data_IF_833250730055
#
_entry.id   IF_833250730055
#
_cell.length_a   1.000
_cell.length_b   1.000
_cell.length_c   1.000
_cell.angle_alpha   90.00
_cell.angle_beta   90.00
_cell.angle_gamma   90.00
#
_symmetry.space_group_name_H-M   'P 1'
#
loop_
_entity.id
_entity.type
_entity.pdbx_description
1 polymer ?
#
# COMPACT_ATOMS: atom_id res chain seq x y z
N UNK A 1 -10.40 13.30 -42.10
CA UNK A 1 -9.99 13.96 -41.35
C UNK A 1 -8.70 12.78 -40.18
N UNK A 2 -7.97 12.07 -40.61
CA UNK A 2 -7.95 10.96 -39.76
C UNK A 2 -6.37 11.22 -39.20
N UNK A 3 -5.09 12.30 -39.72
CA UNK A 3 -3.84 12.93 -39.30
C UNK A 3 -3.84 13.67 -38.28
N UNK A 4 -4.76 14.58 -37.72
CA UNK A 4 -4.98 15.52 -36.52
C UNK A 4 -5.31 14.35 -35.02
N UNK A 5 -6.31 13.71 -35.68
CA UNK A 5 -6.63 12.55 -34.48
C UNK A 5 -5.28 11.56 -34.46
N UNK A 6 -4.36 11.57 -34.92
CA UNK A 6 -3.64 10.95 -34.36
C UNK A 6 -2.25 11.77 -34.01
N UNK A 7 -1.81 13.19 -34.12
CA UNK A 7 -1.27 14.03 -33.49
C UNK A 7 -1.65 14.05 -32.49
N UNK A 8 -3.32 14.51 -31.64
CA UNK A 8 -3.93 14.85 -30.32
C UNK A 8 -3.67 13.29 -29.60
N UNK A 9 -3.93 11.92 -30.36
CA UNK A 9 -3.71 10.96 -29.24
C UNK A 9 -1.89 11.03 -29.01
N UNK A 10 -1.13 10.81 -29.73
CA UNK A 10 0.16 10.35 -29.44
C UNK A 10 1.05 11.22 -28.40
N UNK A 11 0.54 11.36 -27.17
CA UNK A 11 1.38 12.07 -26.05
C UNK A 11 2.24 11.36 -25.87
N UNK A 12 3.29 12.41 -26.07
CA UNK A 12 4.67 11.96 -25.52
C UNK A 12 5.17 10.94 -24.42
N UNK A 13 6.23 10.38 -24.45
CA UNK A 13 6.44 9.48 -23.35
C UNK A 13 6.97 10.59 -22.06
N UNK A 14 7.20 11.92 -22.16
CA UNK A 14 7.72 12.61 -21.19
C UNK A 14 5.97 13.24 -20.49
N UNK A 15 5.27 13.77 -21.48
CA UNK A 15 3.88 13.77 -21.02
C UNK A 15 3.14 13.04 -19.89
N UNK A 16 3.14 12.09 -20.40
CA UNK A 16 2.52 10.77 -19.79
C UNK A 16 3.66 10.37 -18.36
N UNK A 17 4.93 10.32 -18.64
CA UNK A 17 5.36 10.27 -16.92
C UNK A 17 5.75 11.07 -16.27
N UNK A 18 5.17 12.21 -16.75
CA UNK A 18 5.01 13.71 -15.72
C UNK A 18 3.74 13.54 -15.03
N UNK A 19 2.62 13.24 -16.13
CA UNK A 19 1.48 12.90 -15.60
C UNK A 19 1.07 12.01 -14.22
N UNK A 20 1.75 10.79 -14.53
CA UNK A 20 2.01 9.84 -13.57
C UNK A 20 2.88 10.26 -12.64
N UNK A 21 3.85 10.51 -13.05
CA UNK A 21 4.70 10.84 -11.48
C UNK A 21 3.91 12.29 -10.35
N UNK A 22 3.39 12.68 -11.31
CA UNK A 22 2.47 14.30 -10.28
C UNK A 22 0.94 13.37 -9.50
N UNK A 23 0.65 12.57 -10.33
CA UNK A 23 -0.58 11.76 -9.41
C UNK A 23 0.15 10.40 -8.52
N UNK A 24 1.00 9.72 -8.43
CA UNK A 24 1.97 8.65 -7.80
C UNK A 24 2.31 10.08 -6.62
N UNK A 25 3.19 10.83 -6.71
CA UNK A 25 3.46 12.09 -4.95
C UNK A 25 1.90 12.50 -4.61
N UNK A 26 1.13 12.83 -5.54
CA UNK A 26 -0.69 13.44 -4.91
C UNK A 26 -1.42 12.14 -4.12
N UNK A 27 -0.65 11.18 -4.54
CA UNK A 27 -1.43 9.51 -4.27
C UNK A 27 -0.96 9.64 -2.55
N UNK A 28 0.51 9.45 -2.72
CA UNK A 28 1.18 9.42 -1.40
C UNK A 28 0.68 10.61 -0.53
N UNK A 29 0.94 11.82 -0.47
CA UNK A 29 0.42 12.94 0.58
C UNK A 29 -1.00 12.41 0.86
N UNK A 30 -2.10 11.67 0.06
CA UNK A 30 -3.49 11.84 0.77
C UNK A 30 -3.31 10.78 1.25
N UNK A 31 -2.48 9.25 1.15
CA UNK A 31 -2.24 8.08 1.97
C UNK A 31 -1.46 8.03 3.18
N UNK A 32 -0.87 9.13 3.39
CA UNK A 32 0.10 9.41 4.63
C UNK A 32 -0.90 9.52 5.98
N UNK A 33 -1.73 10.87 5.44
CA UNK A 33 -2.83 11.26 6.54
C UNK A 33 -3.60 9.87 7.45
N UNK A 34 -4.31 9.04 6.20
CA UNK A 34 -4.95 8.20 7.11
C UNK A 34 -3.94 7.06 7.40
N UNK A 35 -2.80 6.25 6.73
CA UNK A 35 -2.08 5.48 7.06
C UNK A 35 -1.62 6.12 8.99
N UNK A 36 -1.10 7.25 9.32
CA UNK A 36 -0.89 7.71 10.19
C UNK A 36 -1.89 7.82 11.32
N UNK A 37 -2.64 7.53 10.95
CA UNK A 37 -4.34 8.01 11.63
C UNK A 37 -4.46 6.36 12.49
N UNK A 38 -4.25 4.92 11.02
CA UNK A 38 -4.47 3.72 11.63
C UNK A 38 -3.23 3.42 12.39
N UNK A 39 -1.89 3.96 12.39
CA UNK A 39 -0.93 3.16 13.37
C UNK A 39 -1.21 3.55 14.71
N UNK A 40 -1.74 5.25 14.78
CA UNK A 40 -2.27 5.58 16.08
C UNK A 40 -3.23 4.89 16.44
N UNK A 41 -4.36 4.48 15.95
CA UNK A 41 -5.54 3.70 16.48
C UNK A 41 -4.49 2.09 16.33
N UNK A 42 -4.15 1.36 15.80
CA UNK A 42 -3.17 0.20 16.16
C UNK A 42 -1.96 0.16 17.43
N UNK A 43 -1.71 1.37 17.58
CA UNK A 43 -0.80 1.67 18.76
C UNK A 43 -1.61 1.51 20.08
N UNK A 44 -2.65 2.28 20.11
CA UNK A 44 -3.81 2.23 21.06
C UNK A 44 -4.15 0.93 21.55
N UNK A 45 -4.93 -0.11 19.98
CA UNK A 45 -4.78 -1.44 20.35
C UNK A 45 -4.09 -2.48 21.33
N UNK A 46 -2.93 -1.71 20.74
CA UNK A 46 -1.69 -2.46 21.85
C UNK A 46 -1.53 -1.88 22.88
N UNK A 47 -1.51 -0.99 23.42
CA UNK A 47 -1.38 -0.64 24.93
C UNK A 47 -2.55 -1.72 25.48
N UNK A 48 -4.00 -1.99 24.74
CA UNK A 48 -5.33 -2.16 26.02
C UNK A 48 -4.27 -3.98 25.37
N UNK A 49 -4.13 -4.71 24.43
CA UNK A 49 -3.51 -5.94 24.43
C UNK A 49 -2.30 -5.92 25.87
N UNK A 50 -1.32 -5.10 26.07
CA UNK A 50 -0.39 -5.25 26.66
C UNK A 50 -1.10 -5.10 28.30
N UNK A 51 -1.67 -4.19 28.84
CA UNK A 51 -2.28 -3.90 29.77
C UNK A 51 -3.54 -4.99 30.24
N UNK A 52 -4.18 -6.27 29.22
CA UNK A 52 -5.16 -7.25 29.43
C UNK A 52 -4.23 -7.91 29.54
N UNK A 53 -2.84 -8.49 29.64
CA UNK A 53 -2.09 -9.48 29.75
C UNK A 53 -2.41 -10.57 28.33
N UNK A 54 -2.87 -9.90 27.12
CA UNK A 54 -3.12 -10.46 26.17
C UNK A 54 -1.63 -10.41 24.94
N UNK A 55 -0.38 -11.05 25.55
CA UNK A 55 1.07 -10.71 24.70
C UNK A 55 1.16 -11.68 23.22
N UNK A 56 0.64 -12.93 23.71
CA UNK A 56 0.34 -13.88 22.39
C UNK A 56 -0.33 -12.97 21.21
N UNK A 57 -1.48 -11.94 21.50
CA UNK A 57 -2.23 -11.22 20.05
C UNK A 57 -1.02 -10.30 20.17
N UNK A 58 -0.72 -9.43 20.98
CA UNK A 58 0.41 -8.44 20.75
C UNK A 58 1.74 -8.87 20.18
N UNK A 59 1.82 -10.00 19.96
CA UNK A 59 3.90 -10.49 19.08
C UNK A 59 2.82 -11.03 18.00
N UNK A 60 1.99 -11.39 17.69
CA UNK A 60 1.54 -11.36 16.37
C UNK A 60 0.99 -9.61 15.49
N UNK A 61 0.22 -8.89 16.43
CA UNK A 61 -0.35 -7.46 15.86
C UNK A 61 0.53 -6.48 15.60
N UNK A 62 1.90 -6.25 16.23
CA UNK A 62 3.38 -5.55 16.65
C UNK A 62 3.71 -5.76 15.51
N UNK A 63 3.78 -7.02 14.48
CA UNK A 63 4.30 -7.30 13.09
C UNK A 63 3.18 -6.40 12.07
N UNK A 64 2.37 -6.20 12.24
CA UNK A 64 1.74 -5.49 10.96
C UNK A 64 1.97 -4.29 11.26
N UNK A 65 1.70 -3.89 12.72
CA UNK A 65 2.63 -2.17 12.78
C UNK A 65 3.70 -2.03 12.26
N UNK A 66 4.84 -2.43 12.36
CA UNK A 66 6.26 -2.68 11.84
C UNK A 66 6.08 -2.57 10.38
N UNK A 67 5.15 -3.54 9.79
CA UNK A 67 4.90 -3.84 8.07
C UNK A 67 4.30 -1.74 7.78
N UNK A 68 3.69 -1.73 8.69
CA UNK A 68 2.83 -0.25 7.87
C UNK A 68 3.99 0.92 8.25
N UNK A 69 4.19 0.41 9.24
CA UNK A 69 5.37 1.66 9.19
C UNK A 69 6.75 1.87 8.58
N UNK A 70 6.95 0.32 7.83
CA UNK A 70 8.04 0.53 6.91
C UNK A 70 7.65 0.97 5.72
N UNK A 71 6.00 0.50 5.19
CA UNK A 71 5.28 1.48 3.96
C UNK A 71 5.09 2.93 4.08
N UNK A 72 5.27 3.31 5.31
CA UNK A 72 5.03 5.26 5.27
C UNK A 72 6.37 5.68 4.94
N UNK A 73 7.53 5.16 5.30
CA UNK A 73 9.02 4.84 5.37
C UNK A 73 9.43 4.62 3.74
N UNK A 74 8.92 3.69 3.39
CA UNK A 74 9.20 3.50 1.80
C UNK A 74 8.35 4.30 1.03
N UNK A 75 7.35 5.13 0.99
CA UNK A 75 6.36 6.11 0.49
C UNK A 75 7.26 7.66 0.34
N UNK A 76 7.88 8.18 1.55
CA UNK A 76 8.76 9.02 1.48
C UNK A 76 10.14 8.63 0.70
N UNK A 77 10.31 7.61 0.23
CA UNK A 77 11.33 7.62 -0.35
C UNK A 77 11.12 7.72 -2.02
N UNK A 78 9.89 6.50 -2.10
CA UNK A 78 9.19 7.02 -3.40
C UNK A 78 8.70 8.49 -4.40
N UNK A 79 8.61 9.51 -2.91
CA UNK A 79 7.98 10.33 -3.18
C UNK A 79 8.74 11.22 -3.93
N UNK A 80 9.84 11.59 -3.08
CA UNK A 80 11.21 11.64 -3.50
C UNK A 80 12.28 11.44 -4.50
N UNK A 81 12.19 10.05 -4.78
CA UNK A 81 12.55 9.68 -6.41
C UNK A 81 11.86 10.08 -7.25
N UNK A 82 10.31 10.21 -6.67
CA UNK A 82 9.60 10.94 -7.98
C UNK A 82 9.32 11.83 -8.07
N UNK A 83 10.10 13.22 -7.11
CA UNK A 83 9.94 14.06 -7.75
C UNK A 83 11.42 14.42 -7.80
N UNK A 84 12.43 13.53 -7.65
CA UNK A 84 13.99 13.56 -8.80
C UNK A 84 13.93 13.71 -9.99
N UNK A 85 13.24 12.39 -10.53
CA UNK A 85 12.68 12.01 -11.51
C UNK A 85 12.14 13.14 -12.49
N UNK A 86 10.91 13.20 -11.59
CA UNK A 86 9.81 14.49 -12.22
C UNK A 86 10.46 15.87 -12.61
N UNK A 87 11.36 16.37 -11.85
CA UNK A 87 12.09 17.74 -12.17
C UNK A 87 13.29 17.20 -13.31
N UNK A 88 13.75 15.97 -13.94
CA UNK A 88 14.74 15.61 -15.15
C UNK A 88 13.99 14.54 -16.38
N UNK A 89 12.47 15.00 -16.39
CA UNK A 89 12.10 13.99 -17.37
C UNK A 89 12.48 14.58 -18.77
N UNK A 90 12.99 16.09 -18.80
CA UNK A 90 13.24 15.76 -20.14
C UNK A 90 14.81 15.36 -20.98
N UNK A 91 15.59 15.05 -19.58
CA UNK A 91 16.08 14.49 -19.92
C UNK A 91 16.39 12.73 -19.60
N UNK A 92 15.41 12.23 -19.29
CA UNK A 92 14.79 11.35 -19.54
C UNK A 92 14.33 10.77 -21.21
N UNK A 93 13.57 11.79 -21.37
CA UNK A 93 12.89 11.81 -22.97
C UNK A 93 14.10 11.88 -23.58
N UNK A 94 15.10 12.52 -23.82
CA UNK A 94 15.65 12.41 -24.80
C UNK A 94 16.51 11.11 -24.69
N UNK A 95 17.22 10.78 -23.44
CA UNK A 95 18.36 9.69 -23.26
C UNK A 95 17.71 8.31 -24.03
N UNK A 96 18.57 7.48 -24.62
CA UNK A 96 18.21 6.35 -24.85
C UNK A 96 18.08 5.28 -23.83
N UNK A 97 19.63 5.32 -23.00
CA UNK A 97 19.85 4.72 -22.16
C UNK A 97 19.48 5.30 -20.50
N UNK A 98 19.00 4.42 -19.65
CA UNK A 98 18.78 4.80 -18.08
C UNK A 98 19.86 5.64 -17.64
N UNK A 99 19.85 6.93 -17.48
CA UNK A 99 21.20 8.12 -17.03
C UNK A 99 21.69 7.42 -15.76
N UNK A 100 22.84 7.25 -15.51
CA UNK A 100 23.38 7.07 -14.06
C UNK A 100 22.96 7.90 -12.88
N UNK A 101 22.85 9.00 -12.71
CA UNK A 101 22.29 9.65 -12.22
C UNK A 101 21.22 9.32 -11.55
N UNK A 102 20.13 9.09 -12.85
CA UNK A 102 18.84 8.71 -12.52
C UNK A 102 18.70 7.32 -12.11
N UNK A 103 19.44 6.15 -12.06
CA UNK A 103 18.88 5.01 -12.61
C UNK A 103 18.85 4.49 -11.07
N UNK A 104 18.96 5.08 -10.05
CA UNK A 104 18.74 4.41 -8.51
C UNK A 104 17.16 4.96 -8.31
N UNK A 105 16.78 6.05 -8.97
CA UNK A 105 15.28 6.58 -8.46
C UNK A 105 14.55 5.85 -9.11
N UNK A 106 15.38 5.52 -10.62
CA UNK A 106 13.89 5.05 -11.77
C UNK A 106 13.96 3.15 -11.43
N UNK A 107 15.10 2.38 -11.05
CA UNK A 107 15.01 1.26 -10.72
C UNK A 107 14.19 0.92 -9.67
N UNK A 108 14.58 1.95 -8.49
CA UNK A 108 13.50 1.86 -7.45
C UNK A 108 11.84 2.19 -7.08
N UNK A 109 11.93 3.16 -8.07
CA UNK A 109 9.98 3.47 -8.59
C UNK A 109 9.43 2.09 -9.43
N UNK A 110 10.81 1.75 -10.17
CA UNK A 110 10.20 -0.08 -10.58
C UNK A 110 9.92 -0.82 -9.79
N UNK A 111 10.86 -1.36 -8.58
CA UNK A 111 10.86 -2.13 -7.65
C UNK A 111 9.61 -1.81 -6.64
N UNK A 112 9.19 -0.52 -6.51
CA UNK A 112 8.03 -0.66 -5.72
C UNK A 112 7.11 -0.71 -6.36
N UNK A 113 6.36 -0.67 -7.56
CA UNK A 113 5.45 -1.07 -8.05
C UNK A 113 4.74 -2.26 -8.21
N UNK A 114 5.79 -3.34 -7.72
CA UNK A 114 5.12 -4.35 -7.59
C UNK A 114 4.80 -4.76 -6.21
N UNK A 115 5.19 -3.56 -4.96
CA UNK A 115 5.06 -4.33 -4.02
C UNK A 115 3.59 -2.90 -3.26
N UNK A 116 3.62 -1.78 -3.58
CA UNK A 116 2.87 -0.64 -2.97
C UNK A 116 1.43 -0.72 -3.90
N UNK A 117 0.33 -1.47 -3.47
CA UNK A 117 -0.58 -1.70 -4.69
C UNK A 117 -1.66 -0.39 -4.35
N UNK A 118 -1.65 0.00 -3.31
CA UNK A 118 -2.28 1.64 -3.34
C UNK A 118 -1.75 2.28 -3.62
N UNK A 119 -0.73 2.24 -4.84
CA UNK A 119 0.23 3.30 -5.66
C UNK A 119 0.08 2.49 -7.47
N UNK A 120 -1.25 2.43 -7.59
CA UNK A 120 -1.22 1.60 -9.10
C UNK A 120 -0.56 2.56 -10.52
N UNK A 121 -0.50 3.71 -9.95
CA UNK A 121 0.61 5.29 -11.27
C UNK A 121 1.70 4.31 -11.05
N UNK A 122 2.30 3.46 -10.32
CA UNK A 122 3.84 3.20 -10.22
C UNK A 122 3.68 2.03 -11.43
N UNK A 123 2.89 1.08 -11.56
CA UNK A 123 2.18 0.15 -12.59
C UNK A 123 2.97 1.02 -13.83
N UNK A 124 2.07 2.15 -14.00
CA UNK A 124 1.97 2.63 -15.27
C UNK A 124 3.27 3.48 -15.70
N UNK A 125 3.96 3.96 -14.75
CA UNK A 125 5.32 4.66 -14.62
C UNK A 125 5.68 3.26 -14.96
N UNK A 126 5.97 1.88 -14.47
CA UNK A 126 7.16 0.29 -14.63
C UNK A 126 6.61 0.54 -16.03
N UNK A 127 5.17 0.39 -17.21
CA UNK A 127 5.33 0.31 -18.14
C UNK A 127 5.88 0.93 -19.15
N UNK A 128 5.85 2.76 -18.79
CA UNK A 128 6.47 3.60 -19.74
C UNK A 128 7.88 3.63 -19.26
N UNK A 129 8.85 2.83 -18.11
CA UNK A 129 10.24 2.31 -18.51
C UNK A 129 10.22 1.12 -19.11
N UNK A 130 9.40 0.59 -19.22
CA UNK A 130 9.72 -0.87 -20.06
C UNK A 130 9.62 -0.16 -21.73
N UNK A 131 8.93 0.15 -21.81
CA UNK A 131 8.92 0.96 -23.12
C UNK A 131 9.81 1.42 -23.68
N UNK A 132 10.67 2.07 -22.47
CA UNK A 132 11.97 3.40 -22.62
C UNK A 132 13.17 2.31 -23.07
N UNK A 133 13.44 0.98 -21.55
CA UNK A 133 14.86 1.29 -21.42
C UNK A 133 14.71 -0.49 -21.41
N UNK A 134 13.59 -1.36 -22.51
CA UNK A 134 13.36 -2.38 -22.06
C UNK A 134 12.97 -3.06 -20.81
N UNK A 135 12.70 -4.39 -21.24
CA UNK A 135 12.07 -5.40 -20.50
C UNK A 135 13.29 -6.20 -19.70
N UNK A 136 14.60 -6.59 -19.96
CA UNK A 136 15.77 -6.34 -18.58
C UNK A 136 15.99 -5.46 -18.28
N UNK A 137 15.98 -4.38 -17.96
CA UNK A 137 16.52 -3.50 -17.47
C UNK A 137 15.05 -3.21 -16.20
N UNK A 138 13.89 -3.54 -16.87
CA UNK A 138 12.52 -3.56 -15.26
C UNK A 138 12.76 -4.67 -14.97
N UNK A 139 12.95 -5.80 -15.33
CA UNK A 139 13.18 -7.28 -15.07
C UNK A 139 14.61 -7.24 -14.00
N UNK A 140 15.45 -6.56 -13.71
CA UNK A 140 16.71 -6.89 -13.35
C UNK A 140 16.31 -5.63 -12.00
N UNK A 141 15.24 -4.55 -12.29
CA UNK A 141 14.90 -3.86 -10.71
C UNK A 141 14.31 -4.51 -10.06
N UNK A 142 13.17 -5.08 -10.89
CA UNK A 142 12.36 -6.44 -9.92
C UNK A 142 12.75 -7.04 -9.54
N UNK A 143 13.41 -7.86 -9.91
CA UNK A 143 13.93 -9.10 -9.29
C UNK A 143 15.54 -8.84 -8.55
N UNK A 144 15.63 -7.87 -8.49
CA UNK A 144 16.81 -7.13 -7.77
C UNK A 144 18.40 -8.06 -7.57
N UNK A 145 18.37 -8.11 -9.34
CA UNK A 145 19.85 -9.25 -10.05
C UNK A 145 21.13 -8.13 -9.43
N UNK A 146 22.33 -8.34 -9.77
CA UNK A 146 23.21 -7.31 -9.55
C UNK A 146 23.16 -6.54 -10.23
N UNK A 147 24.14 -5.24 -9.67
CA UNK A 147 23.90 -3.90 -10.27
C UNK A 147 22.21 -3.69 -10.51
N UNK A 148 21.40 -3.80 -10.20
CA UNK A 148 19.72 -3.49 -10.34
C UNK A 148 19.23 -2.14 -10.02
N UNK A 149 20.30 -1.52 -9.37
CA UNK A 149 20.43 -0.09 -8.68
C UNK A 149 19.58 0.26 -7.56
N UNK A 150 18.59 -0.97 -7.49
CA UNK A 150 17.50 -0.40 -6.08
C UNK A 150 17.84 0.33 -4.90
N UNK A 151 17.26 1.20 -4.47
CA UNK A 151 17.63 2.04 -3.33
C UNK A 151 17.55 0.53 -2.47
N UNK A 152 18.95 0.21 -1.50
CA UNK A 152 18.88 -0.31 -0.13
C UNK A 152 17.59 0.03 0.95
N UNK A 153 17.22 0.97 1.44
CA UNK A 153 16.65 1.11 2.30
C UNK A 153 15.05 0.87 1.87
N UNK A 154 14.81 0.72 0.36
CA UNK A 154 13.50 0.76 -0.49
C UNK A 154 13.55 -0.78 -0.11
N UNK A 155 14.47 -1.45 -0.67
CA UNK A 155 14.51 -2.90 -0.25
C UNK A 155 13.83 -3.63 0.91
N UNK A 156 14.93 -3.10 1.73
CA UNK A 156 14.37 -2.97 3.58
C UNK A 156 12.80 -3.12 3.97
N UNK A 157 12.16 -2.07 3.37
CA UNK A 157 11.86 -1.42 3.90
C UNK A 157 10.02 -2.34 3.26
N UNK A 158 10.40 -2.26 1.97
CA UNK A 158 9.34 -2.82 0.95
C UNK A 158 9.94 -4.62 1.10
N UNK A 159 10.47 -5.42 2.05
CA UNK A 159 10.81 -6.49 2.27
C UNK A 159 9.14 -7.25 2.74
N UNK A 160 8.55 -8.49 2.40
CA UNK A 160 8.23 -9.58 2.87
C UNK A 160 8.44 -10.19 3.67
N UNK A 161 10.08 -10.20 4.45
CA UNK A 161 10.62 -11.23 5.80
C UNK A 161 9.71 -10.46 6.96
N UNK A 162 9.57 -11.64 7.28
CA UNK A 162 9.15 -11.02 8.69
C UNK A 162 10.09 -10.39 9.95
N UNK A 163 9.50 -9.37 10.58
CA UNK A 163 10.81 -8.59 11.46
C UNK A 163 11.51 -9.51 12.50
N UNK A 164 12.61 -8.82 12.63
CA UNK A 164 13.25 -9.87 13.62
C UNK A 164 12.51 -10.15 15.18
N UNK A 165 12.77 -10.83 16.20
CA UNK A 165 12.06 -10.54 17.57
C UNK A 165 12.46 -9.47 18.15
N UNK A 166 13.60 -9.00 18.25
CA UNK A 166 14.59 -8.01 18.62
C UNK A 166 13.63 -6.67 18.17
N UNK A 167 12.98 -6.47 16.95
CA UNK A 167 12.69 -5.21 16.74
C UNK A 167 11.19 -5.53 16.83
N UNK A 168 10.58 -6.56 16.91
CA UNK A 168 9.53 -6.58 17.68
C UNK A 168 9.02 -6.25 18.70
N UNK A 169 10.00 -6.92 19.66
CA UNK A 169 10.46 -6.34 20.99
C UNK A 169 10.48 -4.69 21.48
N UNK A 170 11.54 -4.53 20.47
CA UNK A 170 12.04 -2.92 20.17
C UNK A 170 10.46 -2.07 20.40
N UNK A 171 9.79 -2.34 19.35
CA UNK A 171 8.47 -1.93 19.15
C UNK A 171 7.11 -1.72 19.99
N UNK A 172 7.43 -2.60 21.08
CA UNK A 172 6.15 -3.38 22.07
C UNK A 172 7.36 -1.94 22.92
N UNK A 173 8.01 -2.36 23.01
CA UNK A 173 8.72 -1.67 24.44
C UNK A 173 8.69 0.06 24.33
N UNK A 174 8.91 0.35 22.97
CA UNK A 174 8.25 1.99 22.48
C UNK A 174 7.27 2.42 22.89
N UNK A 175 6.25 1.06 22.40
CA UNK A 175 4.75 2.04 22.69
C UNK A 175 4.15 1.62 24.05
N UNK A 176 4.91 0.68 25.03
CA UNK A 176 4.45 0.85 26.40
C UNK A 176 5.20 2.23 27.00
N UNK A 177 6.14 2.24 26.66
CA UNK A 177 7.18 3.59 27.52
C UNK A 177 6.33 4.81 26.72
N UNK A 178 5.74 5.11 25.08
CA UNK A 178 4.95 6.17 24.93
C UNK A 178 3.71 6.03 26.31
N UNK A 179 2.87 5.23 26.20
CA UNK A 179 1.85 5.55 26.88
C UNK A 179 1.66 5.36 28.26
N UNK A 180 3.42 5.11 28.95
CA UNK A 180 3.33 5.09 30.32
C UNK A 180 2.53 3.59 30.90
N UNK A 181 2.71 2.51 29.83
CA UNK A 181 2.13 1.02 30.35
C UNK A 181 3.45 0.11 30.75
N UNK A 182 3.07 0.38 32.34
CA UNK A 182 4.01 -1.04 33.04
C UNK A 182 3.94 -2.55 32.48
N UNK A 183 4.76 -2.85 31.61
CA UNK A 183 4.54 -3.64 31.27
C UNK A 183 5.74 -4.48 31.35
N UNK A 184 6.44 -6.24 32.25
CA UNK A 184 7.43 -6.83 32.47
C UNK A 184 7.10 -7.70 30.63
N UNK A 185 8.06 -7.33 29.96
CA UNK A 185 9.00 -7.71 28.65
C UNK A 185 9.51 -8.91 28.37
N UNK A 186 9.57 -9.92 29.76
CA UNK A 186 10.43 -10.86 30.03
C UNK A 186 9.80 -12.50 29.66
N UNK A 187 8.26 -12.39 29.78
CA UNK A 187 7.56 -13.30 28.74
C UNK A 187 7.72 -13.24 27.30
N UNK A 188 7.22 -12.10 26.86
CA UNK A 188 7.55 -12.18 25.56
C UNK A 188 9.07 -11.81 24.54
N UNK A 189 10.28 -11.25 25.43
CA UNK A 189 11.69 -11.37 24.94
C UNK A 189 11.76 -13.44 25.06
N UNK A 190 11.35 -13.68 26.01
CA UNK A 190 12.12 -15.31 26.01
C UNK A 190 10.98 -16.14 24.61
N UNK A 191 9.86 -15.82 24.91
CA UNK A 191 8.77 -16.26 23.33
C UNK A 191 9.27 -16.06 22.25
N UNK A 192 10.01 -14.63 22.09
CA UNK A 192 11.13 -14.04 20.71
C UNK A 192 12.42 -14.80 20.31
N UNK A 193 12.59 -15.51 22.01
CA UNK A 193 13.96 -16.31 21.58
C UNK A 193 14.13 -17.45 21.29
N UNK A 194 12.52 -17.57 21.47
CA UNK A 194 12.58 -19.27 21.19
C UNK A 194 13.24 -19.97 19.52
N UNK A 195 14.22 -20.44 19.17
CA UNK A 195 14.26 -20.89 17.66
C UNK A 195 13.44 -21.89 17.57
N UNK A 196 12.34 -21.89 17.11
CA UNK A 196 11.79 -22.93 16.42
C UNK A 196 12.72 -23.76 15.19
N UNK A 197 12.84 -25.22 15.78
CA UNK A 197 13.50 -26.18 15.22
C UNK A 197 12.84 -25.98 13.52
N UNK A 198 13.73 -25.69 12.33
CA UNK A 198 12.94 -25.58 11.02
C UNK A 198 12.36 -27.27 10.56
N UNK A 199 11.74 -27.36 10.58
CA UNK A 199 10.95 -28.75 10.57
C UNK A 199 10.53 -29.22 8.65
N UNK A 200 11.68 -27.78 7.85
CA UNK A 200 11.15 -27.63 6.78
C UNK A 200 12.95 -27.63 6.20
N UNK A 201 13.75 -27.43 6.82
CA UNK A 201 15.12 -27.70 6.57
C UNK A 201 15.92 -28.84 6.10
N UNK A 202 15.05 -29.18 4.76
CA UNK A 202 15.44 -30.36 4.06
C UNK A 202 16.92 -30.81 3.27
N UNK A 203 18.06 -31.08 3.99
CA UNK A 203 19.22 -31.17 3.85
C UNK A 203 19.52 -32.20 4.92
N UNK A 204 19.38 -33.28 5.06
CA UNK A 204 20.09 -34.67 5.02
C UNK A 204 21.83 -34.56 5.80
N UNK A 205 21.49 -34.91 7.11
CA UNK A 205 22.65 -35.79 7.34
C UNK A 205 22.59 -36.35 9.02
N UNK A 206 21.62 -37.81 9.20
CA UNK A 206 22.05 -38.75 10.34
C UNK A 206 21.15 -39.77 10.28
N UNK A 207 22.05 -40.93 9.76
CA UNK A 207 21.74 -42.10 9.45
C UNK A 207 22.23 -42.58 10.99
N UNK A 208 20.82 -42.73 11.82
CA UNK A 208 20.82 -43.78 13.24
C UNK A 208 20.11 -44.61 12.28
N UNK A 209 20.68 -45.89 12.90
CA UNK A 209 20.76 -46.84 12.43
C UNK A 209 19.85 -47.42 13.91
N UNK A 210 18.33 -47.92 13.44
CA UNK A 210 17.67 -48.38 14.42
C UNK A 210 17.29 -50.03 13.86
N UNK A 211 16.97 -50.75 14.66
CA UNK A 211 16.99 -52.28 13.65
C UNK A 211 15.24 -52.08 14.09
N UNK A 212 14.27 -52.80 12.81
CA UNK A 212 13.10 -53.04 12.70
C UNK A 212 12.94 -54.63 13.32
N UNK A 213 11.79 -55.00 14.21
CA UNK A 213 11.62 -55.89 14.54
C UNK A 213 10.42 -56.59 13.45
N UNK A 214 11.02 -57.65 13.21
CA UNK A 214 10.22 -58.85 12.47
C UNK A 214 8.38 -59.10 13.26
N UNK A 215 7.36 -58.95 11.92
CA UNK A 215 6.30 -59.76 12.37
C UNK A 215 5.81 -60.73 10.70
N UNK A 216 6.05 -62.21 11.23
CA UNK A 216 5.65 -63.15 9.96
C UNK A 216 4.98 -63.35 10.04
N UNK A 217 4.70 -63.71 8.25
CA UNK A 217 3.14 -64.11 7.76
C UNK A 217 3.04 -65.46 7.76
N UNK A 218 1.89 -65.84 7.72
CA UNK A 218 1.77 -67.40 7.47
C UNK A 218 0.19 -67.51 6.46
N UNK A 219 0.86 -67.67 5.31
CA UNK A 219 0.19 -68.02 4.28
C UNK A 219 -0.54 -69.67 3.98
N UNK A 220 -1.68 -69.43 3.42
CA UNK A 220 -2.28 -70.38 2.22
C UNK A 220 -3.73 -69.70 1.48
N UNK A 221 -3.56 -69.67 0.23
CA UNK A 221 -3.71 -70.43 -1.46
C UNK A 221 -5.10 -71.03 -1.75
N UNK A 222 -5.66 -70.65 -2.59
CA UNK A 222 -4.71 -70.92 -4.39
C UNK A 222 -6.27 -70.24 -4.84
N UNK A 223 -5.85 -69.62 -6.20
CA UNK A 223 -5.39 -69.48 -7.50
C UNK A 223 -6.14 -70.20 -8.62
N UNK A 224 -6.78 -69.45 -9.92
CA UNK A 224 -6.61 -69.77 -11.32
C UNK A 224 -7.21 -68.41 -11.95
N UNK A 225 -6.97 -67.89 -12.90
CA UNK A 225 -6.18 -68.17 -14.35
C UNK A 225 -7.90 -68.60 -15.38
N UNK A 226 -7.53 -68.09 -16.74
CA UNK A 226 -7.10 -67.32 -17.22
C UNK A 226 -7.92 -66.80 -18.77
N UNK A 227 -6.90 -66.13 -19.36
CA UNK A 227 -7.68 -65.00 -20.63
C UNK A 227 -7.96 -65.68 -21.54
N UNK A 228 -8.12 -64.37 -23.29
CA UNK A 228 -9.61 -64.38 -23.83
C UNK A 228 -10.13 -65.36 -24.97
N UNK A 229 -10.57 -64.82 -26.22
CA UNK A 229 -10.95 -63.02 -26.73
C UNK A 229 -12.24 -62.97 -27.94
N UNK A 230 -12.42 -61.63 -28.02
CA UNK A 230 -13.09 -61.01 -28.87
C UNK A 230 -14.10 -61.54 -29.96
N UNK A 231 -15.32 -60.88 -30.53
CA UNK A 231 -15.21 -60.44 -31.89
C UNK A 231 -17.02 -60.12 -32.27
N UNK A 232 -16.93 -59.08 -33.33
CA UNK A 232 -17.93 -58.14 -34.32
C UNK A 232 -19.22 -57.57 -33.58
N UNK A 233 -19.04 -56.61 -34.65
CA UNK A 233 -20.65 -55.18 -34.88
C UNK A 233 -21.63 -55.77 -35.29
N UNK A 234 -22.16 -54.52 -36.00
CA UNK A 234 -22.56 -53.37 -35.85
C UNK A 234 -24.68 -52.91 -36.00
N UNK A 235 -24.41 -51.59 -36.57
CA UNK A 235 -24.96 -50.46 -37.17
C UNK A 235 -26.14 -49.53 -36.59
N UNK A 236 -26.47 -48.31 -36.28
CA UNK A 236 -27.22 -47.30 -36.52
C UNK A 236 -28.36 -46.66 -35.70
N UNK A 237 -28.94 -45.68 -35.57
CA UNK A 237 -28.98 -44.34 -36.24
C UNK A 237 -28.79 -43.20 -35.42
N UNK A 238 -28.90 -41.85 -36.16
CA UNK A 238 -28.99 -40.64 -36.35
C UNK A 238 -28.77 -39.10 -35.66
N UNK A 239 -27.92 -37.91 -35.75
CA UNK A 239 -28.12 -36.41 -35.93
C UNK A 239 -27.51 -36.23 -34.54
N UNK A 240 -27.47 -34.88 -34.73
CA UNK A 240 -26.83 -33.59 -34.25
C UNK A 240 -27.87 -32.62 -33.27
N UNK A 241 -27.21 -31.74 -32.53
CA UNK A 241 -28.07 -30.90 -32.09
C UNK A 241 -26.82 -29.07 -32.09
N UNK A 242 -27.83 -28.12 -32.53
CA UNK A 242 -27.13 -27.37 -32.96
C UNK A 242 -27.57 -25.44 -31.78
N UNK A 243 -26.95 -24.62 -32.32
CA UNK A 243 -26.40 -23.46 -31.18
C UNK A 243 -27.83 -22.45 -31.25
N UNK A 244 -27.95 -21.78 -29.81
CA UNK A 244 -28.52 -20.24 -29.72
C UNK A 244 -28.32 -19.99 -27.87
N UNK A 245 -27.77 -18.88 -27.09
CA UNK A 245 -28.11 -17.35 -27.93
C UNK A 245 -29.09 -16.17 -27.03
N UNK A 246 -28.06 -15.79 -26.48
CA UNK A 246 -28.90 -14.40 -25.91
C UNK A 246 -29.18 -13.14 -26.55
N UNK A 247 -30.65 -12.46 -26.59
CA UNK A 247 -30.10 -11.20 -25.23
C UNK A 247 -30.66 -10.43 -24.72
N UNK A 248 -30.98 -9.68 -24.34
CA UNK A 248 -31.18 -8.66 -23.02
C UNK A 248 -32.54 -7.39 -23.33
N UNK A 249 -33.24 -7.53 -22.53
CA UNK A 249 -34.52 -6.05 -21.80
C UNK A 249 -35.65 -6.22 -22.95
N UNK A 250 -36.16 -5.66 -21.81
CA UNK A 250 -37.23 -3.93 -22.67
C UNK A 250 -37.69 -3.93 -20.97
N UNK A 251 -38.46 -2.34 -21.52
CA UNK A 251 -38.35 -1.60 -20.42
C UNK A 251 -40.28 -1.19 -20.34
N UNK A 252 -40.53 -0.52 -19.37
CA UNK A 252 -41.85 0.47 -19.10
C UNK A 252 -43.27 0.26 -19.01
N UNK A 253 -43.79 0.32 -17.82
CA UNK A 253 -45.14 0.67 -17.55
C UNK A 253 -45.08 1.71 -16.37
N UNK A 254 -46.43 2.44 -16.62
CA UNK A 254 -46.69 3.10 -14.85
C UNK A 254 -47.93 2.87 -14.68
N UNK A 255 -48.14 3.23 -13.32
CA UNK A 255 -49.06 3.80 -12.63
C UNK A 255 -48.81 4.38 -11.62
N UNK A 256 -49.66 5.38 -11.15
CA UNK A 256 -49.77 6.50 -9.59
C UNK A 256 -50.37 5.67 -8.84
N UNK A 257 -50.63 5.65 -7.95
CA UNK A 257 -51.68 5.62 -6.44
C UNK A 257 -51.05 6.75 -5.74
N UNK A 258 -52.50 7.57 -5.55
CA UNK A 258 -52.35 8.88 -4.33
C UNK A 258 -52.29 8.87 -3.09
N UNK A 259 -51.81 9.12 -2.02
CA UNK A 259 -52.20 9.38 -0.90
C UNK A 259 -52.59 10.19 -0.05
N UNK A 260 -53.49 10.74 0.87
CA UNK A 260 -53.81 12.30 1.03
C UNK A 260 -53.58 12.41 2.44
N UNK A 261 -53.92 13.50 2.53
CA UNK A 261 -53.78 14.48 3.33
C UNK A 261 -54.39 14.00 5.06
N UNK A 262 -53.89 14.16 5.96
CA UNK A 262 -54.27 15.05 6.81
C UNK A 262 -53.50 15.42 7.93
N UNK A 263 -53.67 16.70 8.82
CA UNK A 263 -52.21 17.32 9.65
C UNK A 263 -53.19 17.10 11.14
N UNK A 264 -52.77 17.39 12.52
CA UNK A 264 -52.92 18.98 13.30
C UNK A 264 -52.15 19.75 14.07
N UNK A 265 -52.07 20.93 14.09
CA UNK A 265 -51.67 21.80 14.75
C UNK A 265 -51.15 21.43 16.07
N UNK A 266 -50.09 22.12 16.69
CA UNK A 266 -49.94 23.96 16.85
C UNK A 266 -48.13 23.81 16.39
N UNK A 267 -47.18 24.93 16.88
CA UNK A 267 -47.71 26.56 17.41
C UNK A 267 -46.54 27.09 16.81
N UNK A 268 -46.73 28.83 16.57
CA UNK A 268 -45.77 29.54 15.74
C UNK A 268 -44.55 30.13 16.68
N UNK A 269 -43.37 30.42 16.10
CA UNK A 269 -42.85 31.51 16.20
C UNK A 269 -41.96 31.96 15.18
N UNK A 270 -42.60 33.43 14.85
CA UNK A 270 -41.60 33.94 13.06
C UNK A 270 -40.20 35.04 13.79
N UNK A 271 -39.28 34.54 12.52
CA UNK A 271 -38.66 35.78 11.68
C UNK A 271 -38.06 35.25 10.64
N UNK A 272 -37.53 36.28 9.56
CA UNK A 272 -37.21 35.66 8.44
C UNK A 272 -35.97 35.35 8.25
N UNK A 273 -35.93 34.84 6.58
CA UNK A 273 -34.69 34.12 5.97
C UNK A 273 -34.12 35.44 5.33
N UNK A 274 -32.64 35.59 5.15
CA UNK A 274 -32.92 36.81 4.08
C UNK A 274 -32.18 36.02 3.00
N UNK A 275 -31.66 36.87 1.69
CA UNK A 275 -31.36 35.93 0.56
C UNK A 275 -29.55 36.04 0.58
N UNK A 276 -29.02 35.00 0.60
CA UNK A 276 -27.42 35.08 0.00
C UNK A 276 -27.03 35.78 -0.76
N UNK A 277 -27.29 36.71 -1.44
CA UNK A 277 -26.77 37.02 -2.90
C UNK A 277 -25.26 36.87 -2.82
N UNK A 278 -24.73 36.03 -4.05
CA UNK A 278 -23.44 36.42 -4.21
C UNK A 278 -22.67 37.18 -4.98
N UNK A 279 -22.45 38.43 -3.69
CA UNK A 279 -21.43 39.49 -4.50
C UNK A 279 -20.16 38.87 -4.59
N UNK A 280 -19.24 38.86 -5.63
CA UNK A 280 -17.81 38.94 -5.95
C UNK A 280 -17.22 39.85 -4.49
N UNK A 281 -16.31 39.53 -3.78
CA UNK A 281 -15.61 40.14 -2.89
C UNK A 281 -14.90 41.59 -3.13
N UNK A 282 -14.91 43.15 -3.22
CA UNK A 282 -14.57 44.29 -3.84
C UNK A 282 -12.94 43.83 -3.72
N UNK A 283 -12.02 44.51 -4.51
CA UNK A 283 -10.66 44.55 -4.69
C UNK A 283 -9.99 45.28 -3.15
N UNK A 284 -11.31 46.13 -2.67
CA UNK A 284 -11.08 46.89 -1.68
C UNK A 284 -11.05 45.95 -0.32
N UNK A 285 -11.97 44.87 0.00
CA UNK A 285 -11.59 43.76 1.11
C UNK A 285 -10.69 42.89 1.08
N UNK A 286 -9.99 42.48 -0.17
CA UNK A 286 -8.86 41.73 -0.86
C UNK A 286 -7.60 42.27 0.18
N UNK A 287 -7.11 43.69 -0.36
CA UNK A 287 -6.83 44.67 0.36
C UNK A 287 -6.13 44.91 1.61
N UNK A 288 -7.67 44.80 2.56
CA UNK A 288 -7.31 44.69 3.88
C UNK A 288 -7.29 43.83 4.22
N UNK A 289 -7.97 42.41 3.93
CA UNK A 289 -7.36 41.17 4.88
C UNK A 289 -5.84 40.71 4.53
N UNK A 290 -5.23 41.47 3.27
CA UNK A 290 -3.80 41.51 3.07
C UNK A 290 -3.36 42.14 4.26
N UNK A 291 -3.60 43.80 4.34
CA UNK A 291 -2.83 44.82 5.48
C UNK A 291 -2.66 43.45 6.61
N UNK A 292 -4.12 43.52 7.78
CA UNK A 292 -4.24 42.42 8.54
C UNK A 292 -3.41 41.56 9.07
N UNK A 293 -3.20 40.34 7.67
CA UNK A 293 -2.34 39.52 7.49
C UNK A 293 -1.40 39.89 7.70
N UNK A 294 -0.25 41.18 7.13
CA UNK A 294 0.86 41.67 7.50
C UNK A 294 0.99 41.86 8.71
N UNK A 295 0.21 42.67 9.45
CA UNK A 295 0.28 43.45 10.19
C UNK A 295 0.18 42.13 11.80
N UNK A 296 -0.47 41.24 11.20
CA UNK A 296 -0.63 39.94 12.31
C UNK A 296 0.88 39.60 12.27
N UNK A 297 1.33 38.98 10.89
CA UNK A 297 3.09 38.24 10.71
C UNK A 297 4.01 39.00 11.49
N UNK A 298 4.13 40.40 11.88
CA UNK A 298 4.99 41.34 12.19
C UNK A 298 4.60 41.53 13.69
N UNK A 299 3.61 41.33 14.19
CA UNK A 299 3.44 40.93 15.49
C UNK A 299 4.14 39.43 16.01
N UNK A 300 3.86 38.76 15.58
CA UNK A 300 4.03 37.65 15.34
C UNK A 300 5.67 37.48 15.60
N UNK A 301 6.25 37.81 14.03
CA UNK A 301 7.81 37.93 14.48
C UNK A 301 8.23 38.90 15.63
N UNK A 302 7.94 39.98 16.03
CA UNK A 302 8.69 40.32 16.96
C UNK A 302 7.99 40.17 18.85
N UNK A 303 7.01 39.22 18.89
CA UNK A 303 7.08 38.67 20.04
C UNK A 303 8.07 37.22 19.89
N UNK A 304 8.34 36.51 18.59
CA UNK A 304 9.01 35.28 19.00
C UNK A 304 10.91 36.04 18.91
N UNK A 305 11.16 37.33 18.41
CA UNK A 305 12.02 37.90 18.99
C UNK A 305 12.41 38.44 20.29
N UNK A 306 11.27 38.72 20.74
CA UNK A 306 11.25 38.39 22.20
C UNK A 306 11.51 37.83 23.25
N UNK A 307 10.51 36.76 22.83
CA UNK A 307 11.10 35.17 23.56
C UNK A 307 12.43 35.02 23.41
N UNK A 308 13.61 35.06 21.86
CA UNK A 308 14.22 35.06 21.52
C UNK A 308 15.78 35.56 22.97
N UNK A 309 15.42 37.01 22.92
CA UNK A 309 16.21 37.68 23.41
C UNK A 309 16.07 37.19 25.25
N UNK A 310 14.81 36.46 25.96
CA UNK A 310 14.19 36.22 27.28
C UNK A 310 15.16 35.05 27.43
N UNK A 311 15.43 34.15 26.14
CA UNK A 311 16.21 32.72 26.22
C UNK A 311 17.48 32.96 26.49
N UNK A 312 18.32 33.91 25.59
CA UNK A 312 19.32 34.33 25.89
C UNK A 312 19.78 34.75 27.00
N UNK A 313 19.26 35.83 27.70
CA UNK A 313 19.23 36.11 29.02
C UNK A 313 19.15 34.86 30.20
N UNK A 314 18.58 33.85 30.15
CA UNK A 314 18.30 33.03 30.70
C UNK A 314 19.89 32.39 31.16
N UNK A 315 20.29 32.00 29.97
CA UNK A 315 21.42 31.08 29.53
C UNK A 315 23.11 31.31 30.19
N UNK A 316 23.11 33.59 30.35
CA UNK A 316 23.96 33.97 30.76
C UNK A 316 23.76 34.23 31.99
N UNK A 317 22.61 33.53 33.05
CA UNK A 317 22.61 33.66 34.13
C UNK A 317 22.20 32.38 35.21
N UNK A 318 23.45 30.97 34.52
CA UNK A 318 23.39 30.12 35.01
C UNK A 318 25.14 30.06 34.92
#
# INVERSE_FOLDING_TARGET
>A
MSSLNSLFNRSTFGTKCKTCLNLVISRIKLLRNRRELQLINMRKEMVQYLQTGQESIARIRVEHIIREQNILAAYEIVELFCEFVLARVPIVEVQKECPLELREAISSIIFASGRCSDLPELMHLRNLFTTKYGKEFVAGAMELRPDSGVNRTIIEKLSVKAPSGESKLKVLKAIAQEYNVEWDSSNTEAEFNKKYEDLLDGSASSVHQVQAPVIESSLVASASRDKPPVLISPVEDAEKPHVRGSPSSPAGSARAYAATKTNPSAQEHHSPAEEISCSSPSSSDALEKARVAIASATRASAAARAAAELAKVKITSQ
#
